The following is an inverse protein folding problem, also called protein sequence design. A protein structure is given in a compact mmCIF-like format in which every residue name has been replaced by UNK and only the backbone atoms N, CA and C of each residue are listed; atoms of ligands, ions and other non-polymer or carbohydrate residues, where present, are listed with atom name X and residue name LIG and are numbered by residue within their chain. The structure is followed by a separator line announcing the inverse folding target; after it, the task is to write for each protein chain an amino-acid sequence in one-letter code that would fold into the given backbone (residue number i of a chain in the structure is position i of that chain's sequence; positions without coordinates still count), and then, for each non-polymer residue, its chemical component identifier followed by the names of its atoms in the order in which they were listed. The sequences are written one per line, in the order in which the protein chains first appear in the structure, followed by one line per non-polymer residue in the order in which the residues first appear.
data_IF_728083946730
#
_entry.id   IF_728083946730
#
_cell.length_a   1.000
_cell.length_b   1.000
_cell.length_c   1.000
_cell.angle_alpha   90.00
_cell.angle_beta   90.00
_cell.angle_gamma   90.00
#
_symmetry.space_group_name_H-M   'P 1'
#
loop_
_entity.id
_entity.type
_entity.pdbx_description
1 polymer ?
#
# COMPACT_ATOMS: atom_id res chain seq x y z
N UNK A 1 -3.18 18.44 18.45
CA UNK A 1 -3.85 17.28 18.79
C UNK A 1 -4.39 16.43 17.18
N UNK A 2 -3.60 15.79 16.57
CA UNK A 2 -3.76 15.31 15.28
C UNK A 2 -4.97 14.50 15.11
N UNK A 3 -5.85 14.48 14.25
CA UNK A 3 -6.60 13.79 13.77
C UNK A 3 -6.14 12.53 12.83
N UNK A 4 -6.02 11.42 13.28
CA UNK A 4 -5.98 10.16 12.99
C UNK A 4 -6.92 9.59 12.50
N UNK A 5 -6.60 9.21 11.11
CA UNK A 5 -7.74 7.82 10.36
C UNK A 5 -7.54 6.74 11.18
N UNK A 6 -8.78 7.21 11.83
CA UNK A 6 -9.54 5.79 13.11
C UNK A 6 -10.66 5.22 12.24
N UNK A 7 -10.74 3.52 11.82
CA UNK A 7 -11.47 3.12 11.83
C UNK A 7 -13.09 2.81 12.85
N UNK A 8 -13.90 3.47 12.73
CA UNK A 8 -15.26 3.80 13.34
C UNK A 8 -15.77 2.04 13.85
N UNK A 9 -15.29 1.10 13.35
CA UNK A 9 -15.86 0.05 13.36
C UNK A 9 -15.04 -0.98 13.81
N UNK A 10 -13.79 -0.62 13.98
CA UNK A 10 -12.76 -1.56 15.38
C UNK A 10 -12.28 -1.05 16.19
N UNK A 11 -11.97 0.54 16.42
CA UNK A 11 -10.88 0.61 17.49
C UNK A 11 -9.80 0.43 17.29
N UNK A 12 -9.14 0.57 16.22
CA UNK A 12 -8.18 0.05 15.72
C UNK A 12 -7.29 0.97 15.06
N UNK A 13 -6.08 1.35 15.54
CA UNK A 13 -5.20 2.55 14.76
C UNK A 13 -4.51 1.98 13.40
N UNK A 14 -5.16 2.37 12.28
CA UNK A 14 -4.48 1.68 11.04
C UNK A 14 -3.04 1.95 11.01
N UNK A 15 -2.43 2.61 11.58
CA UNK A 15 -0.81 2.81 11.53
C UNK A 15 -0.14 3.35 12.88
N UNK A 16 0.49 3.38 13.45
CA UNK A 16 1.55 4.12 14.28
C UNK A 16 1.72 5.15 13.64
N UNK A 17 1.50 6.52 13.12
CA UNK A 17 1.78 7.41 12.28
C UNK A 17 2.97 7.68 12.69
N UNK A 18 3.64 7.01 13.58
CA UNK A 18 5.35 7.61 14.05
C UNK A 18 5.84 7.05 12.87
N UNK A 19 5.65 5.66 12.97
CA UNK A 19 7.08 4.12 12.36
C UNK A 19 6.34 3.88 11.15
N UNK A 20 4.89 3.97 11.13
CA UNK A 20 4.39 3.14 9.61
C UNK A 20 5.01 2.16 8.76
N UNK A 21 6.15 3.32 8.07
CA UNK A 21 6.84 2.72 7.17
C UNK A 21 7.94 2.04 7.01
N UNK A 22 8.96 2.11 9.03
CA UNK A 22 9.62 0.97 9.65
C UNK A 22 9.17 -0.16 9.90
N UNK A 23 7.76 -0.06 10.19
CA UNK A 23 7.33 -1.06 10.60
C UNK A 23 7.00 -1.93 9.37
N UNK A 24 6.50 -1.71 8.62
CA UNK A 24 5.90 -2.51 6.89
C UNK A 24 7.65 -2.71 6.31
N UNK A 25 8.74 -1.75 6.62
CA UNK A 25 9.90 -2.41 6.51
C UNK A 25 10.26 -3.75 7.00
N UNK A 26 10.17 -3.33 8.52
CA UNK A 26 10.28 -4.76 9.54
C UNK A 26 9.75 -5.78 9.39
N UNK A 27 8.08 -6.07 9.60
CA UNK A 27 6.99 -6.55 9.31
C UNK A 27 6.63 -7.78 7.74
N UNK A 28 6.41 -6.13 7.15
CA UNK A 28 5.72 -6.94 5.96
C UNK A 28 7.35 -7.43 4.55
N UNK A 29 8.39 -6.69 4.48
CA UNK A 29 9.11 -6.73 3.63
C UNK A 29 10.35 -7.60 4.36
N UNK A 30 11.35 -7.54 5.18
CA UNK A 30 12.30 -8.05 5.92
C UNK A 30 11.40 -9.97 6.37
N UNK A 31 10.19 -9.51 6.96
CA UNK A 31 9.16 -10.62 7.47
C UNK A 31 9.25 -11.60 6.60
N UNK A 32 9.15 -11.12 4.70
CA UNK A 32 8.62 -12.25 3.49
C UNK A 32 10.21 -12.15 3.16
N UNK A 33 11.32 -12.24 3.61
CA UNK A 33 12.46 -12.09 2.81
C UNK A 33 12.39 -11.14 1.50
N UNK A 34 11.58 -10.18 1.55
CA UNK A 34 11.83 -9.63 0.44
C UNK A 34 12.81 -8.13 0.50
N UNK A 35 13.74 -7.97 -0.12
CA UNK A 35 13.69 -8.40 -1.89
C UNK A 35 14.40 -9.18 -2.36
N UNK A 36 15.42 -9.87 -1.11
CA UNK A 36 15.82 -11.06 -1.42
C UNK A 36 15.52 -12.92 -2.15
N UNK A 37 14.16 -12.48 -1.85
CA UNK A 37 13.92 -14.28 -2.70
C UNK A 37 13.01 -13.52 -3.64
N UNK A 38 13.28 -11.93 -4.15
CA UNK A 38 12.81 -11.56 -5.82
C UNK A 38 13.62 -12.56 -6.82
N UNK A 39 13.41 -13.18 -7.77
CA UNK A 39 13.91 -13.38 -8.87
C UNK A 39 13.40 -12.84 -10.33
N UNK A 40 14.58 -11.91 -10.88
CA UNK A 40 14.07 -10.97 -12.11
C UNK A 40 13.53 -11.71 -13.29
N UNK A 41 13.96 -13.08 -13.38
CA UNK A 41 13.34 -13.49 -14.30
C UNK A 41 11.84 -14.10 -14.39
N UNK A 42 11.02 -13.65 -13.53
CA UNK A 42 9.96 -14.35 -12.99
C UNK A 42 8.63 -13.19 -12.92
N UNK A 43 7.89 -13.48 -12.62
CA UNK A 43 6.72 -13.16 -11.63
C UNK A 43 6.72 -13.49 -9.98
N UNK A 44 6.62 -12.26 -9.53
CA UNK A 44 6.19 -12.30 -7.94
C UNK A 44 4.46 -11.89 -7.57
N UNK A 45 4.06 -12.80 -6.57
CA UNK A 45 2.67 -12.16 -6.13
C UNK A 45 2.99 -11.80 -4.45
N UNK A 46 2.34 -10.72 -4.67
CA UNK A 46 1.79 -10.26 -2.77
C UNK A 46 1.00 -10.96 -2.56
N UNK A 47 0.39 -10.65 -1.44
CA UNK A 47 -1.06 -11.36 -0.96
C UNK A 47 -1.20 -10.10 0.14
N UNK A 48 -2.45 -9.58 0.03
CA UNK A 48 -2.35 -8.76 1.09
C UNK A 48 -3.93 -8.70 2.17
N UNK A 49 -4.17 -8.85 3.44
CA UNK A 49 -5.64 -8.58 3.83
C UNK A 49 -5.66 -7.20 4.70
N UNK A 50 -6.44 -6.53 3.92
CA UNK A 50 -6.62 -5.07 4.35
C UNK A 50 -6.09 -4.03 3.69
N UNK A 51 -6.43 -3.32 2.22
CA UNK A 51 -5.44 -2.28 2.03
C UNK A 51 -5.73 -0.88 2.64
N UNK A 52 -6.25 -0.77 3.00
CA UNK A 52 -6.50 0.97 4.31
C UNK A 52 -5.84 1.98 3.37
N UNK A 53 -4.71 2.54 3.26
CA UNK A 53 -4.39 3.65 2.74
C UNK A 53 -3.49 3.15 1.35
N UNK A 54 -2.98 1.63 1.31
CA UNK A 54 -2.22 1.40 0.49
C UNK A 54 -0.83 1.75 0.59
N UNK A 55 -0.37 1.73 1.87
CA UNK A 55 0.79 2.64 1.78
C UNK A 55 2.28 1.17 1.44
N UNK A 56 1.59 -0.62 2.30
CA UNK A 56 2.47 -1.06 1.88
C UNK A 56 2.74 -1.52 0.22
N UNK A 57 1.74 -1.36 -0.56
CA UNK A 57 1.89 -1.70 -2.11
C UNK A 57 2.66 -0.24 -2.20
N UNK A 58 2.56 1.20 -1.91
CA UNK A 58 3.62 1.69 -2.74
C UNK A 58 4.77 1.71 -2.00
N UNK A 59 5.33 1.39 -0.98
CA UNK A 59 6.66 0.75 -0.13
C UNK A 59 6.92 -0.44 -1.55
N UNK A 60 6.26 -1.81 -1.41
CA UNK A 60 6.25 -2.74 -2.29
C UNK A 60 6.66 -2.51 -3.80
N UNK A 61 6.39 -1.23 -4.54
CA UNK A 61 6.41 -0.25 -5.38
C UNK A 61 7.51 -0.19 -5.46
N UNK A 62 8.16 1.24 -4.49
CA UNK A 62 9.09 1.49 -4.76
C UNK A 62 10.70 0.30 -4.51
N UNK A 63 10.40 -0.41 -3.33
CA UNK A 63 11.90 -1.85 -3.69
C UNK A 63 11.50 -2.42 -4.63
N UNK A 64 10.52 -2.87 -5.75
CA UNK A 64 10.57 -3.16 -6.93
C UNK A 64 11.44 -2.29 -7.44
N UNK A 65 11.09 -1.21 -8.17
CA UNK A 65 12.13 -0.26 -8.53
C UNK A 65 13.53 -0.16 -8.19
N UNK A 66 13.68 -0.13 -7.24
CA UNK A 66 15.05 -0.22 -6.73
C UNK A 66 15.73 -1.59 -7.00
N UNK A 67 15.20 -2.88 -6.69
CA UNK A 67 15.78 -3.82 -6.49
C UNK A 67 15.43 -4.58 -7.85
N UNK A 68 14.59 -4.59 -8.47
CA UNK A 68 14.32 -6.03 -9.36
C UNK A 68 13.22 -5.17 -10.37
N UNK A 69 13.67 -4.10 -10.75
CA UNK A 69 13.13 -3.43 -12.28
C UNK A 69 12.64 -4.41 -13.37
N UNK A 70 12.64 -5.31 -13.58
CA UNK A 70 12.66 -6.56 -14.67
C UNK A 70 11.68 -7.25 -14.28
N UNK A 71 11.72 -7.38 -12.70
CA UNK A 71 10.23 -8.28 -12.38
C UNK A 71 8.64 -7.90 -12.06
N UNK A 72 8.03 -8.92 -12.83
CA UNK A 72 6.65 -8.33 -12.74
C UNK A 72 6.11 -9.33 -11.35
N UNK A 73 5.50 -7.74 -11.11
CA UNK A 73 4.79 -8.10 -9.76
C UNK A 73 3.12 -7.61 -9.26
N UNK A 74 2.75 -8.83 -9.07
CA UNK A 74 1.12 -8.38 -8.96
C UNK A 74 1.13 -8.28 -7.32
N UNK A 75 0.53 -7.53 -6.87
CA UNK A 75 -0.28 -7.15 -5.87
C UNK A 75 -1.33 -7.51 -5.37
N UNK A 76 -1.76 -8.39 -4.70
CA UNK A 76 -3.45 -8.46 -4.36
C UNK A 76 -3.64 -7.97 -3.23
N UNK A 77 -4.72 -7.57 -2.64
CA UNK A 77 -5.34 -7.33 -1.08
C UNK A 77 -6.91 -7.48 -1.06
N UNK A 78 -7.27 -7.92 -0.54
CA UNK A 78 -8.25 -7.82 0.43
C UNK A 78 -8.86 -6.11 0.96
N UNK A 79 -9.85 -5.95 0.85
CA UNK A 79 -10.21 -4.58 1.48
C UNK A 79 -11.74 -4.80 1.89
N UNK A 80 -12.35 -4.57 3.14
CA UNK A 80 -14.00 -4.41 3.33
C UNK A 80 -14.43 -3.16 3.87
N UNK A 81 -13.43 -2.29 3.80
CA UNK A 81 -13.96 -0.72 4.17
C UNK A 81 -13.36 0.39 3.21
N UNK A 82 -12.59 -0.17 2.03
CA UNK A 82 -12.12 0.75 0.80
C UNK A 82 -12.41 2.29 1.63
N UNK A 83 -11.39 3.06 1.38
CA UNK A 83 -11.14 4.22 1.10
C UNK A 83 -11.46 5.05 0.11
N UNK A 84 -11.89 6.11 0.24
CA UNK A 84 -11.99 7.07 -1.26
C UNK A 84 -10.95 7.82 -1.42
N UNK A 85 -10.73 8.42 -2.21
CA UNK A 85 -9.48 8.72 -2.91
C UNK A 85 -8.70 10.05 -2.41
N UNK A 86 -9.66 10.95 -2.05
CA UNK A 86 -9.68 11.42 -0.63
C UNK A 86 -9.09 11.56 0.43
N UNK A 87 -9.36 10.15 1.06
CA UNK A 87 -9.04 9.47 2.20
C UNK A 87 -8.00 9.07 2.33
N UNK A 88 -7.64 8.28 0.78
CA UNK A 88 -6.18 7.61 1.04
C UNK A 88 -4.94 8.71 0.56
N UNK A 89 -5.89 9.85 0.12
CA UNK A 89 -4.30 10.88 -0.36
C UNK A 89 -3.90 11.88 0.96
N UNK A 90 -5.13 11.86 1.73
CA UNK A 90 -5.20 12.01 2.98
C UNK A 90 -3.91 11.17 4.13
N UNK A 91 -4.41 10.01 4.19
CA UNK A 91 -3.91 8.84 4.58
C UNK A 91 -2.54 8.85 4.51
N UNK A 92 -1.72 9.40 3.38
CA UNK A 92 -0.47 9.42 2.50
C UNK A 92 0.22 10.20 2.52
N UNK A 93 -0.42 11.59 3.24
CA UNK A 93 -0.27 13.09 2.85
C UNK A 93 1.14 12.98 3.86
N UNK A 94 1.89 12.18 4.85
CA UNK A 94 2.98 11.80 5.49
C UNK A 94 4.23 11.90 4.09
N UNK A 95 3.80 11.04 2.97
CA UNK A 95 4.81 10.32 2.22
C UNK A 95 4.30 10.59 1.01
N UNK A 96 3.89 12.18 0.68
CA UNK A 96 3.52 12.77 -0.23
C UNK A 96 4.54 12.70 -1.04
N UNK A 97 5.30 13.43 -0.61
CA UNK A 97 7.27 13.87 -1.15
C UNK A 97 8.08 12.97 -1.45
N UNK A 98 7.91 11.49 -0.86
CA UNK A 98 8.27 10.24 -1.22
C UNK A 98 7.53 9.96 -2.94
N UNK A 99 6.03 9.89 -2.54
CA UNK A 99 5.22 8.92 -3.18
C UNK A 99 4.60 9.64 -4.40
N UNK A 100 4.14 10.88 -4.82
CA UNK A 100 3.70 12.03 -4.98
C UNK A 100 2.99 11.47 -6.57
N UNK A 101 3.74 11.13 -7.57
CA UNK A 101 3.31 10.71 -9.04
C UNK A 101 3.00 9.29 -8.88
N UNK A 102 3.48 8.39 -7.81
CA UNK A 102 3.11 6.98 -7.51
C UNK A 102 1.19 7.24 -6.92
N UNK A 103 1.26 7.98 -5.93
CA UNK A 103 0.03 8.43 -5.53
C UNK A 103 -0.85 9.02 -6.29
N UNK A 104 -0.72 9.80 -7.48
CA UNK A 104 -1.52 10.56 -9.11
C UNK A 104 -1.86 10.07 -10.14
N UNK A 105 -0.58 8.63 -9.97
CA UNK A 105 -0.99 7.57 -11.25
C UNK A 105 -2.17 6.62 -10.94
N UNK A 106 -2.15 5.84 -9.22
CA UNK A 106 -2.99 4.97 -8.55
C UNK A 106 -4.07 5.68 -8.46
N UNK A 107 -4.06 6.65 -8.17
CA UNK A 107 -5.82 7.69 -8.06
C UNK A 107 -6.61 7.95 -9.01
N UNK A 108 -5.95 8.36 -10.29
CA UNK A 108 -5.99 7.78 -11.93
C UNK A 108 -6.84 6.70 -12.47
N UNK A 109 -6.84 5.90 -11.69
CA UNK A 109 -7.34 4.13 -11.74
C UNK A 109 -7.88 3.76 -11.04
N UNK A 110 -8.05 4.22 -9.24
CA UNK A 110 -8.45 3.87 -8.40
C UNK A 110 -10.04 4.10 -8.64
N UNK A 111 -11.19 2.99 -8.34
CA UNK A 111 -12.55 3.21 -8.59
C UNK A 111 -12.64 4.65 -7.59
N UNK A 112 -13.88 5.02 -8.50
CA UNK A 112 -14.53 6.79 -7.99
C UNK A 112 -15.18 6.24 -6.50
N UNK A 113 -16.20 5.18 -6.59
CA UNK A 113 -16.92 4.35 -5.85
C UNK A 113 -16.42 3.16 -5.09
N UNK A 114 -17.15 3.53 -3.73
CA UNK A 114 -17.01 2.11 -2.90
C UNK A 114 -17.62 0.88 -3.32
N UNK A 115 -17.48 0.01 -4.76
CA UNK A 115 -17.76 -0.98 -5.05
C UNK A 115 -17.20 -1.99 -4.74
N UNK A 116 -18.33 -3.11 -4.52
CA UNK A 116 -18.04 -4.34 -3.84
C UNK A 116 -17.35 -5.00 -5.09
N UNK A 117 -16.22 -5.42 -5.72
CA UNK A 117 -16.04 -6.72 -6.74
C UNK A 117 -14.75 -6.59 -6.49
N UNK A 118 -14.16 -7.24 -7.78
CA UNK A 118 -12.68 -7.23 -8.25
C UNK A 118 -12.41 -5.79 -8.97
N UNK A 119 -11.76 -5.13 -8.95
CA UNK A 119 -10.74 -4.69 -9.04
C UNK A 119 -9.53 -4.71 -9.62
N UNK A 120 -8.86 -4.56 -11.18
CA UNK A 120 -7.63 -4.96 -11.43
C UNK A 120 -7.55 -2.82 -12.05
N UNK A 121 -6.11 -2.82 -11.17
CA UNK A 121 -5.30 -1.49 -11.70
C UNK A 121 -4.42 -1.28 -12.10
#
# INVERSE_FOLDING_TARGET
MYDVPRSNAFDDIYFSVENGAEESEFVFFKGNNLPQSWDTNSSYTIAETGFGTGLNFFLAWELLEKNAPDLYLKFISYEMYPLDAEEIRKGLSRWGSRFEDKIEKFLSVYPEQRETGRHIL
#
